data_IF_675132426300
#
_entry.id   IF_675132426300
#
_cell.length_a   1.000
_cell.length_b   1.000
_cell.length_c   1.000
_cell.angle_alpha   90.00
_cell.angle_beta   90.00
_cell.angle_gamma   90.00
#
_symmetry.space_group_name_H-M   'P 1'
#
loop_
_entity.id
_entity.type
_entity.pdbx_description
1 polymer ?
2 non-polymer ?
3 non-polymer ?
4 non-polymer ?
5 water ?
#
# COMPACT_ATOMS: atom_id res chain seq x y z
N UNK A 2 26.96 7.44 -12.88
CA UNK A 2 27.19 6.86 -14.27
C UNK A 2 26.12 7.33 -15.27
N UNK A 3 24.84 7.04 -15.01
CA UNK A 3 23.75 7.45 -15.89
C UNK A 3 23.25 8.83 -15.44
N UNK A 4 22.84 9.68 -16.39
CA UNK A 4 22.42 11.02 -16.04
C UNK A 4 21.01 11.00 -15.47
N UNK A 5 20.62 12.04 -14.74
CA UNK A 5 19.28 12.03 -14.17
C UNK A 5 18.24 12.27 -15.27
N UNK A 6 18.69 12.89 -16.37
CA UNK A 6 17.88 13.07 -17.56
C UNK A 6 17.47 11.71 -18.13
N UNK A 7 18.38 10.72 -18.11
CA UNK A 7 18.06 9.42 -18.67
C UNK A 7 17.19 8.61 -17.69
N UNK A 8 17.44 8.74 -16.39
CA UNK A 8 16.64 8.06 -15.39
C UNK A 8 15.18 8.54 -15.53
N UNK A 9 15.02 9.88 -15.58
CA UNK A 9 13.71 10.50 -15.69
C UNK A 9 13.04 10.05 -16.98
N UNK A 10 13.78 10.03 -18.08
CA UNK A 10 13.18 9.67 -19.36
C UNK A 10 12.71 8.21 -19.32
N UNK A 11 13.58 7.31 -18.89
CA UNK A 11 13.26 5.88 -18.79
C UNK A 11 12.03 5.63 -17.91
N UNK A 12 11.94 6.30 -16.75
CA UNK A 12 10.85 6.04 -15.83
C UNK A 12 9.53 6.59 -16.40
N UNK A 13 9.57 7.76 -17.05
CA UNK A 13 8.41 8.27 -17.76
C UNK A 13 7.91 7.24 -18.79
N UNK A 14 8.85 6.62 -19.50
CA UNK A 14 8.53 5.68 -20.56
C UNK A 14 7.78 4.46 -20.01
N UNK A 15 8.20 3.97 -18.84
CA UNK A 15 7.51 2.82 -18.24
C UNK A 15 6.00 3.11 -18.07
N UNK A 16 5.65 4.35 -17.69
CA UNK A 16 4.25 4.73 -17.54
C UNK A 16 3.60 4.96 -18.90
N UNK A 17 4.32 5.65 -19.80
CA UNK A 17 3.88 5.84 -21.18
C UNK A 17 3.46 4.52 -21.82
N UNK A 18 4.34 3.50 -21.75
CA UNK A 18 4.15 2.22 -22.43
C UNK A 18 2.98 1.41 -21.86
N UNK A 19 2.55 1.71 -20.64
CA UNK A 19 1.44 0.98 -20.06
C UNK A 19 0.15 1.74 -20.32
N UNK A 20 0.26 2.88 -21.01
CA UNK A 20 -0.93 3.64 -21.35
C UNK A 20 -1.67 4.06 -20.09
N UNK A 21 -0.94 4.53 -19.10
CA UNK A 21 -1.62 5.14 -17.98
C UNK A 21 -0.97 6.48 -17.69
N UNK A 22 -1.43 7.14 -16.63
CA UNK A 22 -0.73 8.24 -16.01
C UNK A 22 -0.45 7.92 -14.55
N UNK A 23 0.76 8.26 -14.09
CA UNK A 23 1.12 8.07 -12.71
C UNK A 23 2.50 8.63 -12.34
N UNK A 24 2.86 8.39 -11.07
CA UNK A 24 4.12 8.75 -10.44
C UNK A 24 4.63 7.59 -9.58
N UNK A 25 5.91 7.66 -9.25
CA UNK A 25 6.49 6.90 -8.17
C UNK A 25 7.37 7.88 -7.42
N UNK A 26 7.06 8.08 -6.12
CA UNK A 26 7.93 8.79 -5.20
C UNK A 26 8.86 7.78 -4.54
N UNK A 27 10.17 8.07 -4.59
CA UNK A 27 11.21 7.36 -3.86
C UNK A 27 11.84 8.25 -2.80
N UNK A 28 12.11 7.63 -1.64
CA UNK A 28 12.69 8.34 -0.51
C UNK A 28 14.04 7.70 -0.18
N UNK A 29 15.10 8.52 -0.18
CA UNK A 29 16.43 8.05 0.22
C UNK A 29 16.87 8.88 1.41
N UNK A 30 16.93 8.24 2.57
CA UNK A 30 17.04 8.95 3.82
C UNK A 30 15.87 9.93 3.98
N UNK A 31 16.15 11.22 3.83
CA UNK A 31 15.13 12.22 4.15
C UNK A 31 14.76 13.00 2.88
N UNK A 32 15.22 12.52 1.71
CA UNK A 32 15.11 13.21 0.43
C UNK A 32 14.15 12.48 -0.51
N UNK A 33 13.14 13.22 -1.01
CA UNK A 33 12.01 12.69 -1.77
C UNK A 33 12.19 13.00 -3.25
N UNK A 34 12.15 11.96 -4.10
CA UNK A 34 12.24 12.15 -5.54
C UNK A 34 10.93 11.72 -6.21
N UNK A 35 10.54 12.44 -7.27
CA UNK A 35 9.29 12.20 -7.99
C UNK A 35 9.58 11.76 -9.43
N UNK A 36 9.06 10.59 -9.82
CA UNK A 36 9.17 10.16 -11.21
C UNK A 36 7.82 9.73 -11.77
N UNK A 37 7.83 9.41 -13.08
CA UNK A 37 6.64 9.02 -13.83
C UNK A 37 6.40 9.97 -15.01
N UNK A 38 5.18 9.98 -15.53
CA UNK A 38 4.79 10.79 -16.67
C UNK A 38 3.67 11.75 -16.28
N UNK A 39 3.41 11.91 -14.98
CA UNK A 39 2.41 12.83 -14.45
C UNK A 39 2.82 13.34 -13.07
N UNK A 40 3.91 14.12 -13.04
CA UNK A 40 4.58 14.44 -11.79
C UNK A 40 3.62 15.16 -10.84
N UNK A 41 2.60 15.85 -11.37
CA UNK A 41 1.72 16.66 -10.53
C UNK A 41 0.73 15.82 -9.72
N UNK A 42 0.77 14.50 -9.87
CA UNK A 42 -0.09 13.67 -9.07
C UNK A 42 0.39 13.65 -7.62
N UNK A 43 1.66 14.02 -7.38
CA UNK A 43 2.36 13.72 -6.13
C UNK A 43 1.63 14.24 -4.89
N UNK A 44 0.92 15.36 -5.02
CA UNK A 44 0.36 15.98 -3.83
C UNK A 44 -1.15 16.06 -3.95
N UNK A 45 -1.72 15.30 -4.89
CA UNK A 45 -3.17 15.12 -5.00
C UNK A 45 -3.65 13.97 -4.11
N UNK A 46 -4.93 14.03 -3.70
CA UNK A 46 -5.54 13.06 -2.80
C UNK A 46 -6.31 12.00 -3.57
N UNK A 47 -6.09 10.73 -3.19
CA UNK A 47 -6.82 9.57 -3.70
C UNK A 47 -7.19 8.71 -2.50
N UNK A 48 -8.27 7.92 -2.64
CA UNK A 48 -8.58 6.94 -1.61
C UNK A 48 -7.41 5.95 -1.53
N UNK A 49 -7.09 5.44 -0.33
CA UNK A 49 -5.96 4.54 -0.17
C UNK A 49 -6.20 3.15 -0.73
N UNK A 50 -7.49 2.76 -0.78
CA UNK A 50 -7.89 1.40 -1.13
C UNK A 50 -7.08 0.41 -0.29
N UNK A 51 -6.80 -0.78 -0.81
CA UNK A 51 -6.24 -1.82 0.05
C UNK A 51 -4.86 -1.46 0.62
N UNK A 52 -4.30 -0.30 0.25
CA UNK A 52 -3.09 0.13 0.94
C UNK A 52 -3.44 0.29 2.42
N UNK A 53 -4.73 0.58 2.72
CA UNK A 53 -5.18 0.75 4.09
C UNK A 53 -5.00 -0.51 4.92
N UNK A 54 -4.91 -1.64 4.26
CA UNK A 54 -4.89 -2.94 4.91
C UNK A 54 -3.74 -2.96 5.92
N UNK A 55 -2.63 -2.35 5.53
CA UNK A 55 -1.45 -2.25 6.37
C UNK A 55 -1.83 -1.64 7.72
N UNK A 56 -2.50 -0.48 7.71
CA UNK A 56 -2.80 0.23 8.95
C UNK A 56 -3.87 -0.52 9.73
N UNK A 57 -4.87 -1.01 9.00
CA UNK A 57 -5.97 -1.81 9.50
C UNK A 57 -5.43 -3.00 10.30
N UNK A 58 -4.43 -3.69 9.73
CA UNK A 58 -3.75 -4.79 10.41
C UNK A 58 -3.08 -4.30 11.69
N UNK A 59 -2.34 -3.17 11.61
CA UNK A 59 -1.67 -2.58 12.77
C UNK A 59 -2.67 -2.36 13.90
N UNK A 60 -3.78 -1.67 13.59
CA UNK A 60 -4.80 -1.30 14.55
C UNK A 60 -5.42 -2.55 15.19
N UNK A 61 -5.76 -3.53 14.35
CA UNK A 61 -6.39 -4.77 14.81
C UNK A 61 -5.50 -5.57 15.77
N UNK A 62 -4.22 -5.72 15.43
CA UNK A 62 -3.36 -6.49 16.31
C UNK A 62 -3.06 -5.71 17.58
N UNK A 63 -2.79 -4.39 17.46
CA UNK A 63 -2.45 -3.61 18.64
C UNK A 63 -3.54 -3.76 19.69
N UNK A 64 -4.79 -3.75 19.23
CA UNK A 64 -5.97 -3.61 20.07
C UNK A 64 -6.63 -4.97 20.31
N UNK A 65 -5.94 -6.05 19.94
CA UNK A 65 -6.30 -7.41 20.31
C UNK A 65 -7.63 -7.81 19.69
N UNK A 66 -7.88 -7.35 18.46
CA UNK A 66 -9.06 -7.79 17.73
C UNK A 66 -8.73 -9.01 16.88
N UNK A 67 -7.45 -9.43 16.86
CA UNK A 67 -7.05 -10.59 16.09
C UNK A 67 -5.69 -11.10 16.55
N UNK A 68 -5.27 -12.23 15.99
CA UNK A 68 -4.04 -12.95 16.23
C UNK A 68 -3.41 -13.20 14.87
N UNK A 69 -2.08 -13.41 14.79
CA UNK A 69 -1.45 -13.62 13.49
C UNK A 69 -1.68 -15.05 13.00
N UNK A 70 -2.13 -15.94 13.91
CA UNK A 70 -2.34 -17.36 13.63
C UNK A 70 -3.84 -17.65 13.39
N UNK A 71 -4.70 -16.67 13.70
CA UNK A 71 -6.15 -16.82 13.70
C UNK A 71 -6.69 -17.08 12.29
N UNK A 72 -7.64 -18.01 12.20
CA UNK A 72 -8.21 -18.38 10.91
C UNK A 72 -9.58 -17.72 10.76
N UNK A 73 -9.70 -16.75 9.84
CA UNK A 73 -10.97 -16.14 9.53
C UNK A 73 -11.72 -17.08 8.58
N UNK A 74 -12.80 -17.70 9.07
CA UNK A 74 -13.54 -18.66 8.28
C UNK A 74 -14.28 -17.92 7.18
N UNK A 75 -14.25 -18.48 5.95
CA UNK A 75 -15.09 -18.03 4.86
C UNK A 75 -16.55 -18.30 5.25
N UNK A 76 -17.43 -17.35 4.98
CA UNK A 76 -18.84 -17.48 5.35
C UNK A 76 -19.57 -18.40 4.36
N UNK A 77 -18.96 -18.68 3.21
CA UNK A 77 -19.60 -19.51 2.20
C UNK A 77 -20.44 -18.74 1.18
N UNK A 78 -20.44 -17.40 1.23
CA UNK A 78 -21.10 -16.62 0.18
C UNK A 78 -20.22 -16.58 -1.07
N UNK A 79 -20.86 -16.37 -2.23
CA UNK A 79 -20.16 -16.28 -3.49
C UNK A 79 -19.26 -15.05 -3.43
N UNK A 80 -18.00 -15.25 -3.75
CA UNK A 80 -17.09 -14.13 -3.64
C UNK A 80 -16.71 -13.69 -5.05
N UNK A 81 -16.61 -12.38 -5.25
CA UNK A 81 -16.32 -11.81 -6.56
C UNK A 81 -15.04 -12.42 -7.15
N UNK A 82 -14.03 -12.70 -6.30
CA UNK A 82 -12.86 -13.46 -6.72
C UNK A 82 -12.83 -14.80 -5.99
N UNK A 83 -12.84 -15.95 -6.71
CA UNK A 83 -12.82 -17.28 -6.08
C UNK A 83 -11.60 -17.58 -5.23
N UNK A 84 -10.55 -16.74 -5.34
CA UNK A 84 -9.37 -16.99 -4.53
C UNK A 84 -9.67 -16.62 -3.07
N UNK A 85 -10.78 -15.86 -2.86
CA UNK A 85 -11.29 -15.39 -1.58
C UNK A 85 -12.17 -16.42 -0.87
N UNK A 86 -12.76 -17.37 -1.60
CA UNK A 86 -13.67 -18.35 -1.00
C UNK A 86 -12.91 -19.41 -0.22
N UNK A 87 -12.11 -18.99 0.77
CA UNK A 87 -11.42 -19.90 1.66
C UNK A 87 -11.14 -19.21 2.99
N UNK A 88 -10.79 -20.03 3.99
CA UNK A 88 -10.37 -19.58 5.31
C UNK A 88 -8.92 -19.09 5.25
N UNK A 89 -8.67 -17.93 5.87
CA UNK A 89 -7.32 -17.40 5.85
C UNK A 89 -7.00 -16.59 7.11
N UNK A 90 -5.68 -16.39 7.28
CA UNK A 90 -5.06 -15.52 8.27
C UNK A 90 -4.96 -14.11 7.68
N UNK A 91 -4.76 -13.11 8.55
CA UNK A 91 -4.58 -11.74 8.11
C UNK A 91 -3.48 -11.73 7.05
N UNK A 92 -2.46 -12.60 7.24
CA UNK A 92 -1.30 -12.66 6.37
C UNK A 92 -1.66 -13.07 4.95
N UNK A 93 -2.35 -14.21 4.84
CA UNK A 93 -2.77 -14.70 3.54
C UNK A 93 -3.68 -13.65 2.92
N UNK A 94 -4.46 -12.94 3.75
CA UNK A 94 -5.43 -11.97 3.27
C UNK A 94 -4.71 -10.77 2.70
N UNK A 95 -3.57 -10.42 3.32
CA UNK A 95 -2.71 -9.36 2.83
C UNK A 95 -2.25 -9.65 1.38
N UNK A 96 -1.76 -10.87 1.10
CA UNK A 96 -1.21 -11.17 -0.23
C UNK A 96 -2.34 -11.18 -1.25
N UNK A 97 -3.50 -11.71 -0.83
CA UNK A 97 -4.58 -11.92 -1.76
C UNK A 97 -5.40 -10.64 -1.86
N UNK A 98 -5.10 -9.67 -0.99
CA UNK A 98 -5.95 -8.51 -0.81
C UNK A 98 -7.41 -8.90 -0.66
N UNK A 99 -7.71 -9.74 0.35
CA UNK A 99 -9.03 -10.26 0.67
C UNK A 99 -9.82 -9.26 1.52
N UNK A 100 -10.54 -8.37 0.85
CA UNK A 100 -11.29 -7.28 1.48
C UNK A 100 -12.26 -7.83 2.53
N UNK A 101 -13.02 -8.91 2.28
CA UNK A 101 -13.92 -9.42 3.32
C UNK A 101 -13.25 -9.64 4.68
N UNK A 102 -12.02 -10.18 4.67
CA UNK A 102 -11.30 -10.36 5.92
C UNK A 102 -10.99 -8.99 6.54
N UNK A 103 -10.57 -8.03 5.72
CA UNK A 103 -10.24 -6.72 6.27
C UNK A 103 -11.50 -5.99 6.71
N UNK A 104 -12.64 -6.34 6.14
CA UNK A 104 -13.88 -5.73 6.60
C UNK A 104 -14.27 -6.30 7.96
N UNK A 105 -14.18 -7.63 8.11
CA UNK A 105 -14.34 -8.27 9.42
C UNK A 105 -13.47 -7.54 10.47
N UNK A 106 -12.17 -7.43 10.18
CA UNK A 106 -11.28 -6.75 11.12
C UNK A 106 -11.78 -5.36 11.48
N UNK A 107 -12.19 -4.59 10.46
CA UNK A 107 -12.71 -3.24 10.69
C UNK A 107 -13.91 -3.29 11.63
N UNK A 108 -14.79 -4.27 11.40
CA UNK A 108 -15.98 -4.37 12.22
C UNK A 108 -15.58 -4.71 13.66
N UNK A 109 -14.54 -5.55 13.84
CA UNK A 109 -14.13 -5.92 15.19
C UNK A 109 -13.56 -4.69 15.90
N UNK A 110 -12.72 -3.92 15.20
CA UNK A 110 -12.20 -2.67 15.73
C UNK A 110 -13.37 -1.75 16.09
N UNK A 111 -14.31 -1.60 15.15
CA UNK A 111 -15.47 -0.73 15.36
C UNK A 111 -15.17 0.72 14.99
N UNK A 112 -16.23 1.46 14.58
CA UNK A 112 -16.09 2.77 13.97
C UNK A 112 -15.35 3.75 14.90
N UNK A 113 -15.68 3.67 16.18
CA UNK A 113 -15.19 4.57 17.20
C UNK A 113 -13.68 4.43 17.35
N UNK A 114 -13.23 3.19 17.64
CA UNK A 114 -11.82 2.93 17.82
C UNK A 114 -11.07 3.19 16.51
N UNK A 115 -11.71 2.89 15.37
CA UNK A 115 -11.08 3.14 14.07
C UNK A 115 -10.78 4.63 13.91
N UNK A 116 -11.77 5.49 14.20
CA UNK A 116 -11.64 6.92 14.04
C UNK A 116 -10.51 7.44 14.93
N UNK A 117 -10.42 6.94 16.17
CA UNK A 117 -9.43 7.47 17.08
C UNK A 117 -8.04 7.10 16.59
N UNK A 118 -7.86 5.84 16.19
CA UNK A 118 -6.57 5.29 15.78
C UNK A 118 -6.01 6.02 14.56
N UNK A 119 -6.90 6.34 13.63
CA UNK A 119 -6.51 7.02 12.40
C UNK A 119 -6.18 8.50 12.66
N UNK A 120 -6.93 9.19 13.55
CA UNK A 120 -6.44 10.49 14.03
C UNK A 120 -5.06 10.34 14.67
N UNK A 121 -4.91 9.46 15.65
CA UNK A 121 -3.67 9.26 16.39
C UNK A 121 -2.49 9.07 15.44
N UNK A 122 -2.65 8.24 14.39
CA UNK A 122 -1.55 7.95 13.47
C UNK A 122 -1.37 9.09 12.46
N UNK A 123 -2.41 9.91 12.26
CA UNK A 123 -2.41 11.06 11.38
C UNK A 123 -2.18 10.58 9.93
N UNK A 124 -3.05 9.66 9.48
CA UNK A 124 -2.98 9.03 8.17
C UNK A 124 -3.87 9.78 7.19
N UNK A 125 -3.26 10.27 6.10
CA UNK A 125 -3.94 11.02 5.05
C UNK A 125 -4.73 12.20 5.58
N UNK A 126 -5.98 12.35 5.10
CA UNK A 126 -6.89 13.41 5.55
C UNK A 126 -7.52 13.05 6.90
N UNK A 127 -7.36 11.80 7.33
CA UNK A 127 -7.76 11.32 8.64
C UNK A 127 -9.28 11.27 8.89
N UNK A 128 -10.14 11.45 7.87
CA UNK A 128 -11.59 11.35 8.02
C UNK A 128 -12.04 9.96 7.54
N UNK A 129 -12.78 9.22 8.40
CA UNK A 129 -13.22 7.90 7.98
C UNK A 129 -14.74 7.81 7.79
N UNK A 130 -15.44 8.90 8.17
CA UNK A 130 -16.89 9.04 8.03
C UNK A 130 -17.67 8.08 8.94
N UNK A 131 -18.79 7.54 8.43
CA UNK A 131 -19.72 6.78 9.26
C UNK A 131 -19.71 5.28 8.93
N UNK A 132 -19.16 4.88 7.79
CA UNK A 132 -19.17 3.47 7.39
C UNK A 132 -17.80 2.81 7.66
N UNK A 133 -17.71 2.07 8.76
CA UNK A 133 -16.46 1.51 9.28
C UNK A 133 -15.83 0.50 8.31
N UNK A 134 -16.54 0.15 7.22
CA UNK A 134 -16.23 -1.07 6.48
C UNK A 134 -15.91 -0.83 5.01
N UNK A 135 -15.89 0.43 4.58
CA UNK A 135 -15.65 0.71 3.17
C UNK A 135 -14.94 2.06 2.98
N UNK A 136 -14.53 2.72 4.09
CA UNK A 136 -14.06 4.10 4.00
C UNK A 136 -12.79 4.19 3.17
N UNK A 137 -12.02 3.09 3.21
CA UNK A 137 -10.77 3.07 2.50
C UNK A 137 -10.96 2.76 1.02
N UNK A 138 -12.18 2.35 0.62
CA UNK A 138 -12.43 1.95 -0.76
C UNK A 138 -13.13 3.06 -1.55
N UNK A 139 -14.01 3.82 -0.89
CA UNK A 139 -14.85 4.76 -1.63
C UNK A 139 -14.84 6.13 -0.96
N UNK A 140 -14.01 6.33 0.06
CA UNK A 140 -13.99 7.62 0.75
C UNK A 140 -14.79 7.57 2.04
N UNK A 141 -14.72 8.60 2.93
CA UNK A 141 -14.01 9.86 2.63
C UNK A 141 -12.51 9.92 2.95
N UNK A 142 -11.91 8.77 3.31
CA UNK A 142 -10.47 8.75 3.56
C UNK A 142 -9.69 8.87 2.25
N UNK A 143 -8.76 9.83 2.25
CA UNK A 143 -7.93 10.16 1.10
C UNK A 143 -6.53 10.44 1.63
N UNK A 144 -5.55 10.31 0.73
CA UNK A 144 -4.14 10.43 1.06
C UNK A 144 -3.42 10.79 -0.22
N UNK A 145 -2.27 11.45 -0.09
CA UNK A 145 -1.40 11.81 -1.21
C UNK A 145 -0.29 10.76 -1.33
N UNK A 146 0.27 10.60 -2.56
CA UNK A 146 1.40 9.70 -2.78
C UNK A 146 2.62 10.03 -1.93
N UNK A 147 2.78 11.33 -1.63
CA UNK A 147 3.87 11.79 -0.76
C UNK A 147 3.61 11.27 0.65
N UNK A 148 2.37 11.44 1.11
CA UNK A 148 1.99 10.90 2.39
C UNK A 148 2.23 9.39 2.44
N UNK A 149 1.98 8.68 1.32
CA UNK A 149 2.00 7.23 1.36
C UNK A 149 3.43 6.76 1.60
N UNK A 150 4.38 7.30 0.80
CA UNK A 150 5.76 6.91 0.99
C UNK A 150 6.23 7.29 2.40
N UNK A 151 5.77 8.43 2.96
CA UNK A 151 6.14 8.81 4.33
C UNK A 151 5.59 7.79 5.34
N UNK A 152 4.38 7.29 5.09
CA UNK A 152 3.80 6.27 5.95
C UNK A 152 4.62 4.97 5.88
N UNK A 153 5.15 4.69 4.68
CA UNK A 153 5.90 3.47 4.39
C UNK A 153 7.29 3.57 5.00
N UNK A 154 7.80 4.80 5.05
CA UNK A 154 9.05 5.16 5.67
C UNK A 154 8.92 4.96 7.17
N UNK A 155 7.86 5.52 7.75
CA UNK A 155 7.60 5.30 9.16
C UNK A 155 7.61 3.80 9.49
N UNK A 156 6.94 3.00 8.64
CA UNK A 156 6.67 1.63 9.07
C UNK A 156 7.92 0.77 8.90
N UNK A 157 8.65 1.03 7.81
CA UNK A 157 9.92 0.37 7.52
C UNK A 157 10.94 0.58 8.64
N UNK A 158 10.82 1.68 9.38
CA UNK A 158 11.74 2.08 10.43
C UNK A 158 11.04 1.97 11.80
N UNK A 159 9.81 1.47 11.82
CA UNK A 159 9.18 1.18 13.10
C UNK A 159 8.93 2.47 13.87
N UNK A 160 8.64 3.55 13.15
CA UNK A 160 8.45 4.85 13.80
C UNK A 160 6.96 5.12 14.06
N UNK A 161 6.11 4.18 13.67
CA UNK A 161 4.68 4.40 13.87
C UNK A 161 4.33 4.24 15.34
N UNK A 162 3.23 4.86 15.81
CA UNK A 162 2.85 4.73 17.22
C UNK A 162 2.14 3.41 17.59
N UNK A 163 2.90 2.32 17.59
CA UNK A 163 2.40 0.99 17.89
C UNK A 163 3.56 0.17 18.43
N UNK A 164 3.29 -0.93 19.15
CA UNK A 164 4.37 -1.75 19.66
C UNK A 164 5.28 -2.20 18.51
N UNK A 165 6.57 -2.33 18.82
CA UNK A 165 7.50 -2.82 17.83
C UNK A 165 7.01 -4.17 17.31
N UNK A 166 6.57 -5.04 18.23
CA UNK A 166 6.06 -6.37 17.94
C UNK A 166 4.97 -6.29 16.87
N UNK A 167 4.01 -5.36 17.06
CA UNK A 167 2.90 -5.19 16.13
C UNK A 167 3.43 -4.89 14.73
N UNK A 168 4.38 -3.94 14.67
CA UNK A 168 4.98 -3.49 13.43
C UNK A 168 5.65 -4.66 12.73
N UNK A 169 6.46 -5.44 13.45
CA UNK A 169 7.17 -6.58 12.86
C UNK A 169 6.15 -7.62 12.40
N UNK A 170 5.09 -7.80 13.19
CA UNK A 170 4.03 -8.74 12.84
C UNK A 170 3.49 -8.37 11.45
N UNK A 171 3.15 -7.09 11.27
CA UNK A 171 2.54 -6.61 10.04
C UNK A 171 3.57 -6.59 8.90
N UNK A 172 4.82 -6.25 9.18
CA UNK A 172 5.81 -6.24 8.11
C UNK A 172 6.05 -7.63 7.52
N UNK A 173 6.10 -8.67 8.36
CA UNK A 173 6.34 -10.03 7.90
C UNK A 173 5.26 -10.43 6.88
N UNK A 174 4.07 -9.78 6.96
CA UNK A 174 2.95 -10.06 6.05
C UNK A 174 3.16 -9.48 4.65
N UNK A 175 4.22 -8.68 4.46
CA UNK A 175 4.24 -7.75 3.34
C UNK A 175 5.28 -8.10 2.28
N UNK A 176 6.04 -9.17 2.48
CA UNK A 176 7.10 -9.53 1.57
C UNK A 176 6.55 -10.02 0.23
N UNK A 177 6.87 -9.34 -0.88
CA UNK A 177 6.33 -9.76 -2.16
C UNK A 177 7.39 -10.26 -3.14
N UNK A 178 8.64 -9.77 -3.08
CA UNK A 178 9.67 -10.27 -3.99
C UNK A 178 11.05 -10.22 -3.33
N UNK A 179 11.91 -11.15 -3.73
CA UNK A 179 13.34 -11.11 -3.47
C UNK A 179 14.07 -11.07 -4.81
N UNK A 180 14.79 -9.97 -5.06
CA UNK A 180 15.46 -9.76 -6.34
C UNK A 180 16.88 -9.31 -6.02
N UNK A 181 17.87 -9.91 -6.72
CA UNK A 181 19.30 -9.66 -6.53
C UNK A 181 19.77 -10.25 -5.20
N UNK A 182 19.20 -9.75 -4.09
CA UNK A 182 19.56 -10.03 -2.71
C UNK A 182 18.95 -8.96 -1.82
N UNK A 183 17.98 -8.25 -2.41
CA UNK A 183 17.14 -7.22 -1.82
C UNK A 183 15.75 -7.80 -1.61
N UNK A 184 14.99 -7.19 -0.70
CA UNK A 184 13.65 -7.69 -0.41
C UNK A 184 12.64 -6.57 -0.63
N UNK A 185 11.54 -6.89 -1.31
CA UNK A 185 10.55 -5.86 -1.56
C UNK A 185 9.31 -6.13 -0.70
N UNK A 186 9.09 -5.22 0.26
CA UNK A 186 7.92 -5.21 1.11
C UNK A 186 6.97 -4.15 0.58
N UNK A 187 5.72 -4.51 0.35
CA UNK A 187 4.76 -3.54 -0.17
C UNK A 187 3.36 -4.14 -0.14
N UNK A 188 2.35 -3.25 -0.27
CA UNK A 188 0.95 -3.60 -0.42
C UNK A 188 0.41 -2.88 -1.64
N UNK A 189 -0.33 -3.61 -2.47
CA UNK A 189 -1.04 -3.01 -3.57
C UNK A 189 -2.38 -2.44 -3.09
N UNK A 190 -2.90 -1.50 -3.88
CA UNK A 190 -4.27 -1.03 -3.74
C UNK A 190 -4.87 -0.82 -5.13
N UNK A 191 -6.15 -1.20 -5.28
CA UNK A 191 -6.91 -0.93 -6.49
C UNK A 191 -8.28 -0.38 -6.11
N UNK A 192 -8.47 0.93 -6.30
CA UNK A 192 -9.74 1.53 -5.98
C UNK A 192 -10.73 1.46 -7.16
N UNK A 193 -11.67 0.51 -7.11
CA UNK A 193 -12.51 0.22 -8.26
C UNK A 193 -13.85 0.95 -8.16
N UNK A 194 -14.26 1.30 -6.94
CA UNK A 194 -15.51 2.01 -6.78
C UNK A 194 -15.32 3.53 -6.66
N UNK A 195 -14.25 4.04 -7.28
CA UNK A 195 -14.04 5.47 -7.46
C UNK A 195 -13.80 5.75 -8.94
N UNK A 196 -14.16 6.97 -9.35
CA UNK A 196 -14.06 7.33 -10.75
C UNK A 196 -13.21 8.61 -10.86
N UNK A 197 -12.07 8.60 -11.61
CA UNK A 197 -11.50 7.39 -12.22
C UNK A 197 -10.87 6.46 -11.19
N UNK A 198 -10.52 5.24 -11.60
CA UNK A 198 -9.94 4.29 -10.67
C UNK A 198 -8.50 4.68 -10.35
N UNK A 199 -8.09 4.42 -9.09
CA UNK A 199 -6.71 4.61 -8.69
C UNK A 199 -6.01 3.27 -8.37
N UNK A 200 -4.69 3.23 -8.65
CA UNK A 200 -3.87 2.09 -8.33
C UNK A 200 -2.62 2.48 -7.54
N UNK A 201 -2.23 1.63 -6.58
CA UNK A 201 -1.20 1.95 -5.63
C UNK A 201 -0.24 0.76 -5.55
N UNK A 202 1.04 1.04 -5.29
CA UNK A 202 1.90 0.01 -4.71
C UNK A 202 2.90 0.71 -3.79
N UNK A 203 2.66 0.55 -2.48
CA UNK A 203 3.42 1.23 -1.45
C UNK A 203 4.19 0.19 -0.64
N UNK A 204 5.42 0.52 -0.30
CA UNK A 204 6.27 -0.28 0.56
C UNK A 204 7.69 0.25 0.55
N UNK A 205 8.66 -0.68 0.64
CA UNK A 205 10.06 -0.32 0.63
C UNK A 205 10.90 -1.48 0.11
N UNK A 206 12.13 -1.15 -0.30
CA UNK A 206 13.18 -2.13 -0.54
C UNK A 206 14.10 -2.19 0.67
N UNK A 207 14.36 -3.40 1.17
CA UNK A 207 15.43 -3.64 2.13
C UNK A 207 16.59 -4.31 1.38
N UNK A 208 17.69 -3.57 1.26
CA UNK A 208 18.84 -4.01 0.47
C UNK A 208 19.71 -4.91 1.34
N UNK A 209 20.71 -5.56 0.73
CA UNK A 209 21.57 -6.50 1.45
C UNK A 209 22.21 -5.82 2.67
N UNK A 210 22.72 -4.60 2.46
CA UNK A 210 23.49 -3.83 3.45
C UNK A 210 22.64 -3.42 4.65
N UNK A 211 21.31 -3.40 4.49
CA UNK A 211 20.41 -3.06 5.58
C UNK A 211 19.66 -1.74 5.38
N UNK A 212 20.09 -0.87 4.43
CA UNK A 212 19.36 0.37 4.16
C UNK A 212 17.96 0.02 3.63
N UNK A 213 17.00 0.91 3.90
CA UNK A 213 15.61 0.69 3.48
C UNK A 213 15.16 1.86 2.62
N UNK A 214 14.72 1.54 1.38
CA UNK A 214 14.38 2.56 0.40
C UNK A 214 12.89 2.51 0.14
N UNK A 215 12.12 3.41 0.81
CA UNK A 215 10.66 3.48 0.62
C UNK A 215 10.20 4.11 -0.70
N UNK A 216 9.03 3.67 -1.18
CA UNK A 216 8.48 4.11 -2.45
C UNK A 216 6.96 4.05 -2.43
N UNK A 217 6.36 4.88 -3.29
CA UNK A 217 4.94 4.78 -3.51
C UNK A 217 4.66 5.04 -4.98
N UNK A 218 4.14 4.01 -5.66
CA UNK A 218 3.67 4.15 -7.03
C UNK A 218 2.18 4.39 -6.95
N UNK A 219 1.72 5.28 -7.84
CA UNK A 219 0.32 5.64 -7.91
C UNK A 219 -0.01 5.99 -9.35
N UNK A 220 -1.08 5.42 -9.89
CA UNK A 220 -1.47 5.67 -11.27
C UNK A 220 -2.96 5.41 -11.47
N UNK A 221 -3.50 5.87 -12.60
CA UNK A 221 -4.89 5.64 -12.94
C UNK A 221 -5.01 4.24 -13.52
N UNK A 222 -5.90 3.40 -12.96
CA UNK A 222 -6.26 2.14 -13.62
C UNK A 222 -7.41 2.41 -14.59
N UNK A 223 -7.33 1.84 -15.80
CA UNK A 223 -8.36 1.96 -16.82
C UNK A 223 -8.94 0.56 -17.08
N UNK A 224 -10.22 0.51 -17.44
CA UNK A 224 -10.95 -0.75 -17.64
C UNK A 224 -10.10 -1.72 -18.46
N UNK A 225 -9.95 -2.96 -17.93
CA UNK A 225 -9.15 -4.03 -18.51
C UNK A 225 -7.67 -3.69 -18.67
N UNK A 226 -6.99 -3.32 -17.56
CA UNK A 226 -5.54 -3.42 -17.42
C UNK A 226 -5.29 -4.51 -16.37
N UNK A 227 -4.15 -5.20 -16.45
CA UNK A 227 -3.78 -6.18 -15.44
C UNK A 227 -3.17 -5.47 -14.22
N UNK A 228 -3.53 -5.91 -13.00
CA UNK A 228 -3.05 -5.29 -11.78
C UNK A 228 -1.54 -5.34 -11.59
N UNK A 229 -0.86 -6.31 -12.24
CA UNK A 229 0.56 -6.55 -12.07
C UNK A 229 1.41 -5.51 -12.82
N UNK A 230 0.79 -4.69 -13.68
CA UNK A 230 1.55 -3.61 -14.27
C UNK A 230 2.00 -2.62 -13.18
N UNK A 231 1.26 -2.56 -12.06
CA UNK A 231 1.70 -1.79 -10.91
C UNK A 231 3.04 -2.32 -10.42
N UNK A 232 3.12 -3.64 -10.24
CA UNK A 232 4.36 -4.29 -9.88
C UNK A 232 5.44 -4.05 -10.95
N UNK A 233 5.09 -4.27 -12.22
CA UNK A 233 6.10 -4.30 -13.27
C UNK A 233 6.77 -2.93 -13.34
N UNK A 234 5.97 -1.86 -13.35
CA UNK A 234 6.48 -0.51 -13.47
C UNK A 234 7.40 -0.23 -12.29
N UNK A 235 6.92 -0.59 -11.09
CA UNK A 235 7.68 -0.36 -9.88
C UNK A 235 9.04 -1.05 -9.98
N UNK A 236 9.04 -2.31 -10.42
CA UNK A 236 10.27 -3.09 -10.47
C UNK A 236 11.28 -2.47 -11.46
N UNK A 237 10.82 -2.09 -12.65
CA UNK A 237 11.70 -1.53 -13.67
C UNK A 237 12.33 -0.24 -13.13
N UNK A 238 11.52 0.60 -12.47
CA UNK A 238 11.96 1.87 -11.91
C UNK A 238 13.00 1.68 -10.82
N UNK A 239 12.73 0.79 -9.87
CA UNK A 239 13.70 0.50 -8.83
C UNK A 239 14.99 -0.01 -9.46
N UNK A 240 14.86 -0.78 -10.55
CA UNK A 240 16.05 -1.35 -11.18
C UNK A 240 16.79 -0.30 -12.03
N UNK A 241 16.04 0.56 -12.73
CA UNK A 241 16.62 1.69 -13.41
C UNK A 241 17.46 2.54 -12.45
N UNK A 242 16.96 2.84 -11.24
CA UNK A 242 17.75 3.66 -10.34
C UNK A 242 18.74 2.82 -9.55
N UNK A 243 18.89 1.53 -9.89
CA UNK A 243 19.88 0.69 -9.23
C UNK A 243 19.60 0.50 -7.74
N UNK A 244 18.35 0.72 -7.33
CA UNK A 244 17.92 0.42 -5.97
C UNK A 244 17.75 -1.09 -5.80
N UNK A 245 17.50 -1.81 -6.90
CA UNK A 245 17.61 -3.26 -6.90
C UNK A 245 18.48 -3.69 -8.09
X LIG B 1 3.23 12.98 6.87
X LIG B 1 2.03 12.88 7.43
X LIG B 1 4.15 13.33 7.61
X LIG B 1 3.33 12.74 5.64
X LIG C 1 -13.37 -2.38 -4.49
X LIG C 1 -12.69 -4.51 -5.76
X LIG C 1 -12.68 -1.44 -4.92
X LIG C 1 -12.86 -3.85 -4.44
X LIG C 1 -6.12 -8.24 -9.29
X LIG C 1 -4.62 -8.13 -9.61
X LIG C 1 -8.56 -6.79 -6.62
X LIG C 1 -6.70 -5.73 -5.66
X LIG C 1 -5.74 -4.83 -4.97
X LIG C 1 -14.62 -2.11 -4.03
X LIG C 1 -11.48 -4.03 -3.78
X LIG C 1 -10.74 -5.12 -4.55
X LIG C 1 -11.27 -4.92 -5.96
X LIG C 1 -8.97 -5.13 -4.34
X LIG C 1 -8.04 -5.86 -5.54
X LIG C 1 -8.91 -8.15 -6.03
X LIG C 1 -6.12 -4.11 -4.03
X LIG C 1 -4.54 -4.79 -5.34
X LIG C 1 -6.40 -6.58 -6.62
X LIG C 1 -7.40 -6.89 -7.62
X LIG C 1 -6.53 -8.17 -7.82
X LIG C 1 -5.54 -7.55 -6.88
X LIG C 1 -4.41 -7.86 -6.52
X LIG C 1 -6.68 -9.43 -9.85
X LIG D 1 -18.70 1.26 17.98
X LIG D 1 -18.17 2.39 17.25
X LIG D 1 -20.05 0.99 17.53
X LIG D 1 -18.71 1.59 19.39
X LIG D 1 -17.87 0.09 17.76
#
# INVERSE_FOLDING_TARGET
>A
MHISSQQHEKAIKSYFDEAQTQGVIIIKEGKNLSTYGNALARANKEYVPASTFDMLNALIGLENHKATTNEIFKWDGKKRTYPMWEKDMTLGEAMALSAVPVYQELARRTGLELMQKEVKRVNFGNTNIGTQVDNFWLVGPLKITPVQEVNFADDLAHNRLPFKLETQEEVKKMLLIKEVNGSKIYAKSGWGMGVTPQVGWLTGWVEQANGKKIPFSLNLEMKEGMSGSIRNEITYKSLENLGII
>B hetero
1 BCT C O1 O2 O3
>C hetero
1 6H7 C N O CA CAE CAF CAH CAL CAM NAX CB CG CD SAK CAI CAS OAU OAT NAJ CAD CAB CAA OAC OAG
>D hetero
1 SO4 S O1 O2 O3 O4
#
